data_IF_467673851119
#
_entry.id   IF_467673851119
#
_cell.length_a   1.000
_cell.length_b   1.000
_cell.length_c   1.000
_cell.angle_alpha   90.00
_cell.angle_beta   90.00
_cell.angle_gamma   90.00
#
_symmetry.space_group_name_H-M   'P 1'
#
loop_
_entity.id
_entity.type
_entity.pdbx_description
1 polymer ?
#
# COMPACT_ATOMS: atom_id res chain seq x y z
N UNK A 1 14.77 -10.00 -23.52
CA UNK A 1 13.67 -10.22 -22.21
C UNK A 1 13.07 -12.04 -22.50
N UNK A 2 13.79 -13.08 -22.19
CA UNK A 2 13.00 -14.66 -22.20
C UNK A 2 11.78 -14.53 -21.43
N UNK A 3 10.74 -15.41 -22.01
CA UNK A 3 9.59 -15.38 -20.97
C UNK A 3 9.57 -16.59 -20.01
N UNK A 4 11.13 -17.16 -19.82
CA UNK A 4 11.67 -17.38 -18.65
C UNK A 4 11.28 -16.64 -17.23
N UNK A 5 11.51 -15.03 -17.65
CA UNK A 5 11.40 -13.47 -16.81
C UNK A 5 9.79 -13.89 -16.02
N UNK A 6 9.43 -14.14 -16.32
CA UNK A 6 7.60 -14.55 -16.32
C UNK A 6 7.60 -15.39 -15.10
N UNK A 7 8.26 -16.63 -14.72
CA UNK A 7 7.73 -17.45 -13.65
C UNK A 7 8.18 -17.07 -12.49
N UNK A 8 9.58 -16.13 -12.19
CA UNK A 8 9.38 -15.60 -10.60
C UNK A 8 8.29 -14.74 -10.44
N UNK A 9 7.23 -13.77 -10.93
CA UNK A 9 6.36 -12.78 -10.59
C UNK A 9 4.98 -13.75 -10.58
N UNK A 10 4.77 -14.63 -11.72
CA UNK A 10 3.84 -15.62 -11.45
C UNK A 10 3.57 -16.49 -10.42
N UNK A 11 4.41 -17.29 -9.85
CA UNK A 11 4.55 -18.08 -8.99
C UNK A 11 4.30 -17.63 -7.52
N UNK A 12 4.77 -15.84 -7.26
CA UNK A 12 5.08 -15.35 -6.33
C UNK A 12 3.60 -15.01 -6.32
N UNK A 13 2.60 -15.00 -7.32
CA UNK A 13 1.13 -13.86 -7.14
C UNK A 13 0.27 -15.45 -6.76
N UNK A 14 0.81 -16.40 -7.92
CA UNK A 14 -0.08 -17.61 -7.33
C UNK A 14 -0.01 -18.38 -5.71
N UNK A 15 1.41 -17.87 -5.35
CA UNK A 15 1.50 -18.34 -4.11
C UNK A 15 0.76 -17.89 -3.42
N UNK A 16 0.47 -16.51 -3.46
CA UNK A 16 -0.23 -15.45 -2.55
C UNK A 16 -1.90 -15.92 -2.56
N UNK A 17 -1.81 -15.71 -3.59
CA UNK A 17 -3.40 -16.13 -3.57
C UNK A 17 -3.48 -17.49 -2.83
N UNK A 18 -3.00 -18.53 -2.99
CA UNK A 18 -3.38 -20.10 -2.46
C UNK A 18 -3.16 -19.81 -0.91
N UNK A 19 -1.61 -19.33 -0.30
CA UNK A 19 -1.28 -18.96 0.69
C UNK A 19 -2.27 -18.22 1.82
N UNK A 20 -2.08 -17.34 1.36
CA UNK A 20 -3.50 -15.57 1.23
C UNK A 20 -2.13 -14.89 2.32
N UNK A 21 -0.65 -15.30 1.93
CA UNK A 21 0.49 -14.87 2.57
C UNK A 21 1.72 -14.28 1.47
N UNK A 22 1.17 -12.48 1.52
CA UNK A 22 1.99 -12.04 0.61
C UNK A 22 3.53 -11.72 0.58
N UNK A 23 3.84 -12.03 2.05
CA UNK A 23 5.45 -11.55 2.27
C UNK A 23 6.07 -13.02 1.73
N UNK A 24 5.95 -14.42 1.98
CA UNK A 24 6.09 -15.89 2.40
C UNK A 24 6.07 -15.76 0.86
N UNK A 25 4.83 -15.47 0.09
CA UNK A 25 5.09 -15.63 -1.57
C UNK A 25 5.90 -15.04 -2.61
N UNK A 26 6.11 -13.69 -1.95
CA UNK A 26 7.16 -12.51 -2.50
C UNK A 26 8.68 -13.44 -2.33
N UNK A 27 8.75 -13.79 -1.01
CA UNK A 27 9.90 -14.15 -0.70
C UNK A 27 10.96 -15.20 -1.26
N UNK A 28 9.91 -16.27 -1.78
CA UNK A 28 9.97 -17.54 -3.03
C UNK A 28 9.98 -16.81 -4.31
N UNK A 29 9.47 -15.86 -4.58
CA UNK A 29 9.47 -15.27 -6.41
C UNK A 29 11.03 -14.62 -6.27
N UNK A 30 11.46 -14.00 -5.13
CA UNK A 30 12.73 -13.46 -5.08
C UNK A 30 13.52 -14.92 -5.42
N UNK A 31 13.69 -15.64 -4.82
CA UNK A 31 14.57 -16.62 -4.15
C UNK A 31 14.73 -16.86 -5.85
N UNK A 32 13.30 -17.21 -6.09
CA UNK A 32 13.19 -18.60 -7.90
C UNK A 32 14.15 -17.15 -8.94
N UNK A 33 13.70 -15.80 -8.59
CA UNK A 33 14.14 -14.82 -9.71
C UNK A 33 15.78 -14.98 -9.58
N UNK A 34 16.27 -15.57 -8.17
CA UNK A 34 18.31 -15.20 -7.91
C UNK A 34 18.35 -17.10 -8.46
N UNK A 35 17.74 -17.79 -8.49
CA UNK A 35 18.04 -19.00 -8.99
C UNK A 35 17.70 -19.02 -10.60
N UNK A 36 17.29 -18.15 -11.17
CA UNK A 36 17.60 -18.32 -12.28
C UNK A 36 18.67 -17.33 -13.21
N UNK A 37 18.99 -16.53 -12.60
CA UNK A 37 20.22 -15.64 -12.63
C UNK A 37 21.24 -16.47 -12.51
N UNK A 38 21.39 -16.83 -11.60
CA UNK A 38 22.78 -18.15 -11.42
C UNK A 38 22.79 -19.08 -12.69
N UNK A 39 21.95 -19.31 -13.44
CA UNK A 39 21.83 -19.97 -14.76
C UNK A 39 21.27 -21.86 -14.39
N UNK A 40 20.50 -21.66 -13.62
CA UNK A 40 19.59 -23.20 -12.91
C UNK A 40 19.44 -24.07 -13.64
N UNK A 41 19.05 -23.68 -15.36
CA UNK A 41 19.02 -24.42 -16.30
C UNK A 41 20.25 -24.81 -17.40
N UNK A 42 21.57 -24.30 -17.53
CA UNK A 42 22.71 -24.25 -17.97
C UNK A 42 23.66 -24.56 -17.25
N UNK A 43 24.47 -25.48 -17.94
CA UNK A 43 25.61 -25.89 -17.52
C UNK A 43 26.38 -24.77 -16.89
N UNK A 44 26.88 -24.75 -15.82
CA UNK A 44 27.22 -23.45 -15.25
C UNK A 44 26.31 -22.92 -14.07
N UNK A 45 25.61 -23.49 -13.49
CA UNK A 45 25.07 -23.24 -12.41
C UNK A 45 25.81 -22.90 -11.19
N UNK A 46 25.67 -21.84 -10.73
CA UNK A 46 26.68 -21.18 -9.35
C UNK A 46 25.23 -20.67 -8.40
N UNK A 47 25.34 -21.55 -7.64
CA UNK A 47 24.43 -20.76 -6.05
C UNK A 47 25.07 -19.67 -5.16
N UNK A 48 26.24 -19.27 -5.49
CA UNK A 48 27.33 -18.32 -4.91
C UNK A 48 26.85 -17.22 -5.57
N UNK A 49 26.40 -16.94 -6.81
CA UNK A 49 25.88 -15.97 -7.63
C UNK A 49 24.45 -15.63 -7.55
N UNK A 50 23.41 -16.80 -7.44
CA UNK A 50 22.34 -16.70 -7.18
C UNK A 50 22.52 -15.78 -5.96
N UNK A 51 22.92 -16.05 -5.13
CA UNK A 51 22.62 -15.63 -3.35
C UNK A 51 23.43 -14.34 -3.34
N UNK A 52 24.84 -14.51 -3.59
CA UNK A 52 24.89 -12.66 -4.34
C UNK A 52 24.38 -12.05 -4.67
N UNK A 53 23.59 -11.83 -5.86
CA UNK A 53 22.43 -10.95 -6.50
C UNK A 53 21.58 -10.95 -5.79
N UNK A 54 20.63 -11.98 -5.18
CA UNK A 54 20.13 -11.41 -4.44
C UNK A 54 20.13 -10.76 -2.85
N UNK A 55 21.22 -11.20 -2.21
CA UNK A 55 21.86 -10.17 -0.77
C UNK A 55 22.43 -8.52 -1.70
N UNK A 56 23.23 -9.02 -2.67
CA UNK A 56 23.92 -7.92 -3.13
C UNK A 56 23.16 -6.59 -3.76
N UNK A 57 22.98 -7.50 -5.15
CA UNK A 57 22.10 -6.24 -5.92
C UNK A 57 20.90 -6.16 -5.35
N UNK A 58 20.34 -7.00 -4.91
CA UNK A 58 18.60 -7.10 -4.67
C UNK A 58 18.82 -6.43 -3.24
N UNK A 59 18.92 -6.59 -1.88
CA UNK A 59 18.96 -6.04 -0.52
C UNK A 59 19.94 -4.62 -0.42
N UNK A 60 21.12 -5.02 -0.57
CA UNK A 60 21.98 -4.20 -0.06
C UNK A 60 22.05 -2.92 -1.37
N UNK A 61 22.05 -3.43 -2.89
CA UNK A 61 21.82 -2.27 -3.72
C UNK A 61 20.43 -1.31 -3.91
N UNK A 62 19.67 -1.88 -3.24
CA UNK A 62 18.25 -1.12 -3.13
C UNK A 62 17.84 -0.54 -1.80
N UNK A 63 18.70 -0.73 -0.83
CA UNK A 63 19.07 -0.18 0.59
C UNK A 63 20.01 0.82 0.58
N UNK A 64 20.85 0.87 -0.58
CA UNK A 64 21.86 2.05 -0.79
C UNK A 64 21.60 3.02 -1.78
N UNK A 65 20.51 2.40 -2.34
CA UNK A 65 19.85 3.64 -3.42
C UNK A 65 19.21 5.03 -2.78
N UNK A 66 19.73 6.24 -2.70
CA UNK A 66 19.38 7.60 -1.61
C UNK A 66 17.71 7.98 -1.93
N UNK A 67 17.02 7.40 -3.55
CA UNK A 67 15.61 7.43 -3.68
C UNK A 67 14.76 6.37 -3.06
N UNK A 68 15.32 5.02 -2.92
CA UNK A 68 14.74 3.91 -2.39
C UNK A 68 14.27 4.29 -0.64
N UNK A 69 15.68 4.90 -0.34
CA UNK A 69 15.87 5.04 1.18
C UNK A 69 14.94 5.78 1.47
N UNK A 70 15.01 7.22 0.39
CA UNK A 70 14.19 8.51 0.82
C UNK A 70 12.30 8.21 1.03
N UNK A 71 12.17 6.79 0.03
CA UNK A 71 10.97 6.33 0.10
C UNK A 71 10.49 6.07 1.68
N UNK A 72 11.73 4.71 1.87
CA UNK A 72 11.51 3.86 3.40
C UNK A 72 10.91 5.06 4.22
N UNK A 73 11.90 6.17 4.24
CA UNK A 73 12.17 7.04 5.37
C UNK A 73 10.70 7.71 5.62
N UNK A 74 9.90 8.70 4.48
CA UNK A 74 9.05 9.14 3.94
C UNK A 74 7.67 8.15 4.88
N UNK A 75 7.71 6.79 4.03
CA UNK A 75 6.56 5.43 4.91
C UNK A 75 6.51 6.22 6.52
N UNK A 76 7.87 5.97 7.33
CA UNK A 76 8.26 5.68 8.35
C UNK A 76 7.56 6.58 9.07
N UNK A 77 7.87 8.02 8.68
CA UNK A 77 7.52 9.29 8.84
C UNK A 77 6.10 9.57 8.97
N UNK A 78 5.29 8.94 7.54
CA UNK A 78 4.00 9.27 7.59
C UNK A 78 3.32 8.21 8.82
N UNK A 79 3.75 7.00 8.79
CA UNK A 79 3.16 6.32 9.78
C UNK A 79 3.20 6.55 11.29
N UNK A 80 4.17 7.44 11.61
CA UNK A 80 4.28 7.98 12.51
C UNK A 80 3.08 9.16 13.44
N UNK A 81 3.30 10.27 11.98
CA UNK A 81 2.10 11.28 11.68
C UNK A 81 0.92 10.55 12.13
N UNK A 82 0.37 9.71 11.04
CA UNK A 82 -1.10 9.03 11.73
C UNK A 82 -0.96 8.53 13.04
N UNK A 83 -0.60 7.73 13.64
CA UNK A 83 -0.58 7.31 15.11
C UNK A 83 -0.13 8.46 16.09
N UNK A 84 0.41 9.44 15.91
CA UNK A 84 0.17 10.84 16.50
C UNK A 84 -1.32 11.33 16.26
N UNK A 85 -2.11 11.55 15.05
CA UNK A 85 -2.78 12.19 14.98
C UNK A 85 -3.92 11.19 15.86
N UNK A 86 -3.88 9.84 15.41
CA UNK A 86 -4.98 9.21 16.12
C UNK A 86 -4.82 9.50 17.97
N UNK A 87 -3.87 9.09 18.07
CA UNK A 87 -3.47 9.07 19.77
C UNK A 87 -3.99 10.66 20.30
N UNK A 88 -3.96 11.86 19.24
CA UNK A 88 -4.24 13.66 19.91
C UNK A 88 -5.55 13.58 19.12
N UNK A 89 -6.64 12.41 19.53
CA UNK A 89 -8.03 12.38 19.04
C UNK A 89 -8.77 13.16 17.51
N UNK A 90 -7.63 13.41 16.91
CA UNK A 90 -8.34 13.72 15.91
C UNK A 90 -9.37 13.55 15.06
N UNK A 91 -9.23 11.90 15.15
CA UNK A 91 -10.35 11.08 14.46
C UNK A 91 -11.40 11.22 15.10
N UNK A 92 -11.18 10.95 16.53
CA UNK A 92 -12.62 10.84 16.98
C UNK A 92 -13.38 12.51 16.95
N UNK A 93 -12.63 13.79 17.28
CA UNK A 93 -12.96 14.74 17.15
C UNK A 93 -13.86 15.12 15.75
N UNK A 94 -12.84 14.58 14.77
CA UNK A 94 -13.91 14.88 13.41
C UNK A 94 -14.98 13.85 13.45
N UNK A 95 -15.10 13.06 13.75
CA UNK A 95 -16.42 11.79 13.92
C UNK A 95 -17.24 12.50 14.52
N UNK A 96 -17.08 13.12 15.79
CA UNK A 96 -18.23 13.89 16.19
C UNK A 96 -18.75 15.21 15.66
N UNK A 97 -17.71 16.01 15.17
CA UNK A 97 -18.14 16.94 14.28
C UNK A 97 -18.90 16.43 13.06
N UNK A 98 -18.93 15.35 12.65
CA UNK A 98 -19.15 15.01 11.40
C UNK A 98 -21.13 14.31 11.77
N UNK A 99 -20.96 13.58 12.85
CA UNK A 99 -22.00 13.13 13.27
C UNK A 99 -23.02 14.32 14.06
N UNK A 100 -22.84 14.98 14.34
CA UNK A 100 -23.17 16.47 14.45
C UNK A 100 -24.08 17.18 13.41
N UNK A 101 -23.00 17.52 12.10
CA UNK A 101 -23.41 17.80 10.62
C UNK A 101 -24.03 16.87 9.64
N UNK A 102 -23.86 15.80 9.89
CA UNK A 102 -24.84 14.64 8.91
C UNK A 102 -25.67 13.93 9.50
N UNK A 103 -26.66 14.10 8.70
CA UNK A 103 -28.21 13.96 9.12
C UNK A 103 -28.55 12.79 8.31
N UNK A 104 -27.98 12.64 6.95
CA UNK A 104 -28.58 11.83 6.15
C UNK A 104 -27.46 10.24 5.34
N UNK A 105 -28.57 9.37 5.29
CA UNK A 105 -27.49 8.57 4.40
C UNK A 105 -26.56 9.05 3.13
N UNK A 106 -27.21 9.81 2.74
CA UNK A 106 -26.12 10.06 1.71
C UNK A 106 -25.45 11.32 2.07
N UNK A 107 -25.46 12.16 2.79
CA UNK A 107 -24.57 13.02 3.19
C UNK A 107 -23.58 12.34 4.05
N UNK A 108 -23.72 11.30 4.66
CA UNK A 108 -22.60 10.43 5.57
C UNK A 108 -22.06 10.25 3.97
N UNK A 109 -22.52 8.95 2.77
CA UNK A 109 -21.28 9.36 1.60
C UNK A 109 -20.30 9.77 1.13
N UNK A 110 -21.50 11.27 0.53
CA UNK A 110 -20.67 12.08 0.08
C UNK A 110 -19.25 13.00 0.94
N UNK A 111 -19.36 12.95 2.49
CA UNK A 111 -18.18 13.29 3.52
C UNK A 111 -17.28 12.72 3.24
N UNK A 112 -17.66 10.94 2.87
CA UNK A 112 -16.60 9.90 3.36
C UNK A 112 -15.65 10.34 1.84
N UNK A 113 -16.37 10.67 0.46
CA UNK A 113 -16.02 11.00 -0.86
C UNK A 113 -15.03 12.14 -0.75
N UNK A 114 -15.94 13.42 -0.12
CA UNK A 114 -15.20 14.69 0.19
C UNK A 114 -13.85 14.11 0.93
N UNK A 115 -14.04 13.95 1.77
CA UNK A 115 -12.54 13.68 2.77
C UNK A 115 -11.70 12.70 2.41
N UNK A 116 -11.93 11.70 1.29
CA UNK A 116 -10.99 10.60 0.65
C UNK A 116 -10.38 11.96 -0.61
N UNK A 117 -11.03 12.61 -1.14
CA UNK A 117 -10.52 13.38 -2.15
C UNK A 117 -9.88 14.95 -1.55
N UNK A 118 -10.21 14.68 -0.21
CA UNK A 118 -9.01 16.10 0.47
C UNK A 118 -8.05 15.72 0.86
N UNK A 119 -7.67 14.53 1.57
CA UNK A 119 -6.39 13.21 1.86
C UNK A 119 -5.75 12.44 1.28
N UNK A 120 -5.18 13.75 -0.05
CA UNK A 120 -4.77 12.84 -1.51
C UNK A 120 -2.88 12.59 -1.30
N UNK A 121 -2.64 12.62 -0.38
CA UNK A 121 -0.94 12.90 0.36
C UNK A 121 -0.75 11.34 0.09
N UNK A 122 -0.94 10.36 0.63
CA UNK A 122 -1.15 8.73 0.34
C UNK A 122 -2.28 8.02 0.75
N UNK A 123 -2.32 6.46 -0.22
CA UNK A 123 -3.68 6.46 -0.24
C UNK A 123 -3.47 5.15 1.14
N UNK A 124 -2.64 4.93 1.46
CA UNK A 124 -2.78 3.93 2.80
C UNK A 124 -3.08 4.88 3.96
N UNK A 125 -2.79 6.10 3.95
CA UNK A 125 -3.32 7.21 4.83
C UNK A 125 -4.59 7.79 5.10
N UNK A 126 -5.20 7.76 3.83
CA UNK A 126 -6.38 8.47 3.07
C UNK A 126 -7.61 6.83 3.39
N UNK A 127 -7.01 5.34 3.32
CA UNK A 127 -7.84 4.73 3.56
C UNK A 127 -7.86 4.53 5.50
N UNK A 128 -6.88 4.49 5.94
CA UNK A 128 -6.66 4.14 7.57
C UNK A 128 -7.51 5.31 7.98
N UNK A 129 -7.65 6.48 7.82
CA UNK A 129 -8.36 7.69 8.77
C UNK A 129 -9.34 7.98 7.88
N UNK A 130 -9.83 7.88 7.03
CA UNK A 130 -10.95 8.25 6.51
C UNK A 130 -12.31 6.62 7.01
N UNK A 131 -11.17 6.08 6.87
CA UNK A 131 -12.04 4.64 7.36
C UNK A 131 -12.40 4.86 8.72
N UNK A 132 -11.34 5.17 10.27
CA UNK A 132 -11.61 5.27 11.41
C UNK A 132 -12.27 6.36 11.13
N UNK A 133 -12.44 6.98 10.80
CA UNK A 133 -13.28 8.87 11.26
C UNK A 133 -14.74 8.55 10.65
N UNK A 134 -15.09 7.94 9.08
CA UNK A 134 -16.15 7.57 8.77
C UNK A 134 -16.83 6.59 9.38
N UNK A 135 -16.16 5.33 9.84
CA UNK A 135 -17.43 3.98 10.48
C UNK A 135 -18.01 4.60 11.59
N UNK A 136 -17.59 5.31 12.52
CA UNK A 136 -19.26 5.64 13.61
C UNK A 136 -20.46 6.52 12.92
N UNK A 137 -19.62 7.03 11.79
CA UNK A 137 -20.63 8.20 10.95
C UNK A 137 -21.29 6.99 10.30
N UNK A 138 -20.75 6.28 9.50
CA UNK A 138 -21.80 5.44 8.41
C UNK A 138 -22.53 4.31 9.26
N UNK A 139 -21.65 3.95 10.24
CA UNK A 139 -22.79 2.86 10.95
C UNK A 139 -23.72 3.27 11.33
N UNK A 140 -24.25 4.71 12.08
CA UNK A 140 -25.06 5.64 12.71
C UNK A 140 -26.16 5.69 11.24
N UNK A 141 -26.00 5.62 10.14
CA UNK A 141 -26.64 6.34 9.56
C UNK A 141 -27.52 4.67 8.25
N UNK A 142 -26.96 3.94 9.01
CA UNK A 142 -26.95 2.73 8.25
C UNK A 142 -26.00 2.13 6.65
N UNK A 143 -25.22 2.97 6.50
CA UNK A 143 -24.33 2.56 5.36
C UNK A 143 -23.58 1.54 5.63
N UNK A 144 -23.34 0.38 4.86
CA UNK A 144 -22.73 -1.03 5.29
C UNK A 144 -21.39 -0.79 4.97
N UNK A 145 -20.43 -1.65 6.09
CA UNK A 145 -19.21 -1.55 5.75
C UNK A 145 -18.20 -1.56 4.72
N UNK A 146 -19.22 -2.60 3.94
CA UNK A 146 -18.54 -3.13 2.06
C UNK A 146 -18.68 -2.15 1.26
N UNK A 147 -19.93 -1.01 1.70
CA UNK A 147 -20.10 0.32 0.82
C UNK A 147 -18.83 1.14 0.95
N UNK A 148 -18.57 1.37 2.87
CA UNK A 148 -17.75 2.13 2.82
C UNK A 148 -16.37 2.11 2.46
N UNK A 149 -15.93 0.39 2.65
CA UNK A 149 -14.86 0.28 2.51
C UNK A 149 -14.75 0.19 0.25
N UNK A 150 -16.00 0.45 -0.41
CA UNK A 150 -15.81 0.53 -1.73
C UNK A 150 -15.32 1.88 -1.92
N UNK A 151 -16.20 3.02 -1.12
CA UNK A 151 -16.25 4.43 -1.40
C UNK A 151 -14.88 4.62 -1.03
N UNK A 152 -14.08 4.11 -0.10
CA UNK A 152 -12.35 5.22 0.33
C UNK A 152 -11.39 4.34 -0.56
N UNK A 153 -12.23 3.19 -1.18
CA UNK A 153 -11.28 1.98 -2.28
C UNK A 153 -10.60 3.10 -3.09
N UNK A 154 -12.50 3.21 -3.32
CA UNK A 154 -12.55 4.07 -5.14
C UNK A 154 -11.94 5.40 -5.27
N UNK A 155 -11.60 6.14 -4.04
CA UNK A 155 -11.41 7.62 -4.19
C UNK A 155 -9.75 7.52 -3.42
N UNK A 156 -9.25 7.19 -3.08
CA UNK A 156 -7.57 7.02 -1.88
C UNK A 156 -6.83 6.84 -3.08
N UNK A 157 -6.26 5.27 -3.96
CA UNK A 157 -6.11 5.23 -4.95
C UNK A 157 -5.94 6.56 -6.22
N UNK A 158 -7.22 6.55 -6.66
CA UNK A 158 -7.26 7.24 -7.87
C UNK A 158 -6.50 8.96 -7.57
N UNK A 159 -7.25 9.51 -6.72
CA UNK A 159 -6.98 10.86 -6.23
C UNK A 159 -5.65 10.90 -5.79
N UNK A 160 -5.01 10.17 -5.52
CA UNK A 160 -3.49 9.92 -4.74
C UNK A 160 -2.52 9.78 -5.81
N UNK A 161 -3.31 8.86 -6.97
CA UNK A 161 -2.59 9.05 -8.47
C UNK A 161 -2.19 10.10 -9.17
N UNK A 162 -3.67 11.17 -9.05
CA UNK A 162 -3.85 12.10 -9.92
C UNK A 162 -2.90 13.32 -9.87
N UNK A 163 -3.13 13.09 -8.18
CA UNK A 163 -2.80 14.28 -7.12
C UNK A 163 -1.31 14.71 -7.57
N UNK A 164 -0.86 16.08 -8.17
CA UNK A 164 0.83 16.55 -8.57
C UNK A 164 1.69 16.44 -7.17
N UNK A 165 1.03 16.27 -6.10
CA UNK A 165 1.98 16.03 -4.41
C UNK A 165 1.27 15.07 -3.79
N UNK A 166 2.38 13.77 -4.32
CA UNK A 166 1.29 12.54 -3.42
C UNK A 166 2.71 11.53 -3.33
N UNK A 167 2.66 10.12 -2.33
CA UNK A 167 3.19 9.00 -2.59
C UNK A 167 3.61 8.58 -3.86
N UNK A 168 2.44 8.54 -4.86
CA UNK A 168 2.56 8.07 -6.61
C UNK A 168 3.12 8.57 -7.05
N UNK A 169 3.07 10.22 -7.05
CA UNK A 169 4.07 11.29 -7.71
C UNK A 169 5.24 10.87 -7.28
N UNK A 170 5.92 11.02 -6.40
CA UNK A 170 7.13 10.56 -5.73
C UNK A 170 7.44 9.37 -6.47
N UNK A 171 7.05 7.98 -6.42
CA UNK A 171 7.06 6.65 -6.74
C UNK A 171 7.44 6.63 -8.55
N UNK A 172 6.54 7.52 -9.34
CA UNK A 172 6.26 7.69 -10.79
C UNK A 172 7.35 8.79 -11.54
N UNK A 173 8.19 9.27 -10.65
CA UNK A 173 9.19 10.24 -11.00
C UNK A 173 10.65 9.87 -10.83
#
# INVERSE_FOLDING_TARGET
>A
ATIWALIPPLVAIVLALITKEVYSSLFIGIVIGGLFYGNIFQSGFSLEKSILHIFEDGLVGVLSDPYNVGILIFLVVLGIMVCMMNKAGGSAAFGEWAGRHIKTRVGAQLVTVLLGILIFIDDYFNCLTVGSVMRPVTDKHNVSRAKLAYLIDATAAPICIIAPISSWAAAVT
#
